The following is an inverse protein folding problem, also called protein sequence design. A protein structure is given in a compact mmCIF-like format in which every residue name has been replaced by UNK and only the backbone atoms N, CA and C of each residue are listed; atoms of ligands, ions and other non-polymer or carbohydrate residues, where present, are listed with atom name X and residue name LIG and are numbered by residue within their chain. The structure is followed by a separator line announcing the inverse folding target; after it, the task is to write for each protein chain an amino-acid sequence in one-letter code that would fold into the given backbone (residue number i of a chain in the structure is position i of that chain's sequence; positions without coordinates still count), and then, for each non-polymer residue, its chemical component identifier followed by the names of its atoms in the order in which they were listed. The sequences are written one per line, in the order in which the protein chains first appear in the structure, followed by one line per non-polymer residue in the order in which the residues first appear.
data_IF_708516548828
#
_entry.id   IF_708516548828
#
_cell.length_a   1.000
_cell.length_b   1.000
_cell.length_c   1.000
_cell.angle_alpha   90.00
_cell.angle_beta   90.00
_cell.angle_gamma   90.00
#
_symmetry.space_group_name_H-M   'P 1'
#
loop_
_entity.id
_entity.type
_entity.pdbx_description
1 polymer ?
#
# COMPACT_ATOMS: atom_id res chain seq x y z
N UNK A 1 8.03 5.93 -7.28
CA UNK A 1 7.49 4.80 -6.77
C UNK A 1 7.62 4.04 -6.07
N UNK A 2 6.84 4.19 -5.26
CA UNK A 2 6.49 3.34 -4.11
C UNK A 2 5.93 1.41 -4.50
N UNK A 3 5.33 0.87 -3.65
CA UNK A 3 4.99 -0.73 -3.85
C UNK A 3 3.95 -1.16 -3.13
N UNK A 4 3.09 -1.75 -3.58
CA UNK A 4 2.20 -2.55 -2.79
C UNK A 4 2.77 -3.06 -1.41
N UNK A 5 3.98 -3.58 -1.46
CA UNK A 5 4.48 -3.91 0.24
C UNK A 5 4.75 -2.87 0.58
N UNK A 6 4.70 -1.56 0.40
CA UNK A 6 4.77 -0.54 1.41
C UNK A 6 3.61 -0.14 1.90
N UNK A 7 2.26 0.18 0.89
CA UNK A 7 0.94 0.92 0.82
C UNK A 7 0.34 -0.56 2.04
N UNK A 8 0.63 -1.86 1.22
CA UNK A 8 -0.16 -2.88 2.09
C UNK A 8 0.53 -4.09 3.44
N UNK A 9 1.87 -3.93 3.21
CA UNK A 9 2.53 -4.49 4.11
C UNK A 9 2.56 -5.88 3.03
N UNK A 10 4.55 -6.73 3.23
CA UNK A 10 4.34 -7.85 2.86
C UNK A 10 5.35 -8.75 3.59
N UNK A 11 4.88 -10.03 3.93
CA UNK A 11 5.49 -10.92 4.69
C UNK A 11 7.05 -11.24 4.25
N UNK A 12 8.09 -10.71 5.35
CA UNK A 12 9.32 -10.88 4.95
C UNK A 12 10.24 -9.45 3.98
N UNK A 13 9.63 -8.65 4.13
CA UNK A 13 9.74 -7.71 3.41
C UNK A 13 9.78 -6.31 4.42
N UNK A 14 9.65 -6.51 5.39
CA UNK A 14 9.68 -5.09 6.32
C UNK A 14 10.36 -4.12 6.32
N UNK A 15 11.73 -4.13 5.47
CA UNK A 15 13.08 -2.97 5.64
C UNK A 15 12.19 -2.43 4.45
N UNK A 16 11.99 -3.31 3.19
CA UNK A 16 11.28 -3.13 2.07
C UNK A 16 10.18 -1.99 1.30
N UNK A 17 9.05 -2.77 2.48
CA UNK A 17 8.10 -1.86 3.03
C UNK A 17 7.87 -0.78 3.23
N UNK A 18 8.69 -0.43 4.88
CA UNK A 18 9.35 0.68 5.24
C UNK A 18 9.62 2.01 4.12
N UNK A 19 10.85 1.27 3.41
CA UNK A 19 11.60 2.04 2.42
C UNK A 19 10.53 2.68 1.29
N UNK A 20 9.24 1.56 0.91
CA UNK A 20 8.35 2.44 -0.11
C UNK A 20 7.42 2.85 0.31
N UNK A 21 6.83 2.77 1.87
CA UNK A 21 5.74 3.40 1.84
C UNK A 21 6.27 4.88 2.47
N UNK A 22 7.40 4.84 3.29
CA UNK A 22 8.50 6.24 3.23
C UNK A 22 7.88 7.16 1.75
N UNK A 23 8.21 6.20 0.89
CA UNK A 23 8.19 7.49 -0.53
C UNK A 23 6.50 7.48 -0.93
N UNK A 24 5.64 6.98 -0.40
CA UNK A 24 4.24 7.54 -0.54
C UNK A 24 4.18 8.97 0.31
N UNK A 25 4.95 8.33 1.94
CA UNK A 25 4.66 9.66 2.54
C UNK A 25 5.08 11.16 2.39
N UNK A 26 6.59 11.13 1.44
CA UNK A 26 7.34 11.86 1.29
C UNK A 26 6.53 12.59 0.17
N UNK A 27 6.00 11.63 -0.73
CA UNK A 27 5.15 11.95 -2.21
C UNK A 27 3.87 13.35 -1.90
N UNK A 28 3.17 12.47 -0.19
CA UNK A 28 2.02 13.86 0.17
C UNK A 28 2.49 14.90 0.88
N UNK A 29 3.97 14.84 1.29
CA UNK A 29 4.52 16.55 2.15
C UNK A 29 4.97 16.79 0.84
N UNK A 30 5.72 16.40 0.01
CA UNK A 30 6.19 17.38 -1.22
C UNK A 30 5.69 18.01 -2.09
N UNK A 31 4.24 17.18 -2.41
CA UNK A 31 3.07 17.58 -3.32
C UNK A 31 2.45 18.95 -2.50
N UNK A 32 2.08 18.88 -1.26
CA UNK A 32 1.72 20.07 -0.11
C UNK A 32 2.74 21.29 -0.24
N UNK A 33 3.92 21.00 -0.18
CA UNK A 33 4.87 21.94 -0.13
C UNK A 33 5.05 22.39 -1.38
N UNK A 34 4.79 21.95 -2.40
CA UNK A 34 5.53 22.41 -4.03
C UNK A 34 4.30 22.92 -4.82
N UNK A 35 3.44 22.49 -4.09
CA UNK A 35 1.52 22.80 -4.96
C UNK A 35 1.84 24.20 -5.01
N UNK A 36 2.01 25.43 -3.82
CA UNK A 36 2.05 26.26 -4.44
C UNK A 36 2.68 27.34 -5.38
N UNK A 37 4.09 26.18 -6.15
CA UNK A 37 5.00 26.94 -7.02
C UNK A 37 4.27 25.83 -8.18
N UNK A 38 3.35 25.70 -8.14
CA UNK A 38 2.64 24.58 -9.40
C UNK A 38 3.16 23.23 -9.81
N UNK A 39 4.06 22.72 -8.75
CA UNK A 39 4.84 21.52 -8.57
C UNK A 39 3.72 20.33 -8.72
N UNK A 40 3.55 19.58 -9.27
CA UNK A 40 2.72 18.44 -8.82
C UNK A 40 3.70 16.95 -8.87
N UNK A 41 3.36 16.83 -7.72
CA UNK A 41 3.90 15.85 -7.31
C UNK A 41 3.06 14.17 -6.95
N UNK A 42 3.38 13.03 -7.89
CA UNK A 42 2.28 12.06 -7.70
C UNK A 42 3.42 10.41 -7.24
N UNK A 43 3.16 9.63 -6.57
CA UNK A 43 3.49 8.15 -6.95
C UNK A 43 3.41 7.30 -7.32
N UNK A 44 3.82 6.40 -7.79
CA UNK A 44 2.95 5.00 -8.62
C UNK A 44 3.71 3.88 -7.94
N UNK A 45 2.32 2.97 -7.70
CA UNK A 45 2.86 1.38 -7.57
C UNK A 45 2.82 0.50 -8.38
N UNK A 46 3.97 0.19 -9.23
CA UNK A 46 3.71 -0.40 -10.12
C UNK A 46 3.90 -2.04 -9.75
N UNK A 47 3.03 -2.53 -10.59
CA UNK A 47 2.82 -4.12 -10.56
C UNK A 47 3.68 -4.95 -11.70
N UNK A 48 4.10 -5.33 -12.40
CA UNK A 48 4.81 -5.65 -13.65
C UNK A 48 5.55 -7.18 -13.21
N UNK A 49 5.40 -8.13 -14.19
CA UNK A 49 6.35 -8.91 -14.53
C UNK A 49 7.65 -8.95 -15.09
N UNK A 50 8.87 -8.88 -14.53
CA UNK A 50 10.02 -8.14 -14.93
C UNK A 50 10.74 -9.41 -14.67
N UNK A 51 12.59 -9.33 -15.23
CA UNK A 51 13.68 -10.15 -15.38
C UNK A 51 13.61 -10.28 -13.69
N UNK A 52 13.95 -9.74 -12.74
CA UNK A 52 13.73 -9.55 -11.32
C UNK A 52 13.25 -10.57 -10.71
N UNK A 53 11.40 -10.44 -11.03
CA UNK A 53 10.04 -10.91 -10.29
C UNK A 53 10.75 -12.26 -11.48
N UNK A 54 11.20 -12.95 -12.01
CA UNK A 54 11.24 -13.96 -12.84
C UNK A 54 12.92 -15.26 -11.92
N UNK A 55 13.45 -14.30 -11.59
CA UNK A 55 14.22 -14.89 -11.12
C UNK A 55 14.10 -15.53 -9.20
N UNK A 56 12.83 -15.59 -8.73
CA UNK A 56 12.40 -15.44 -7.54
C UNK A 56 12.35 -17.11 -7.79
N UNK A 57 13.28 -18.22 -6.91
CA UNK A 57 13.06 -19.50 -7.27
C UNK A 57 11.42 -19.48 -6.05
N UNK A 58 10.97 -21.27 -7.39
CA UNK A 58 9.41 -21.63 -7.32
C UNK A 58 10.33 -21.93 -5.67
N UNK A 59 11.04 -23.01 -5.36
CA UNK A 59 10.92 -23.02 -3.96
C UNK A 59 10.91 -21.89 -2.63
N UNK A 60 10.84 -21.08 -3.37
CA UNK A 60 10.64 -19.13 -2.06
C UNK A 60 9.73 -19.02 -2.13
N UNK A 61 8.66 -18.59 -3.63
CA UNK A 61 7.42 -18.93 -3.41
C UNK A 61 6.80 -20.17 -2.52
N UNK A 62 6.89 -21.55 -2.52
CA UNK A 62 6.68 -22.20 -2.10
C UNK A 62 6.99 -22.45 -0.21
N UNK A 63 8.02 -22.12 0.05
CA UNK A 63 7.95 -21.58 1.29
C UNK A 63 7.59 -20.43 1.87
N UNK A 64 7.02 -19.56 0.76
CA UNK A 64 6.01 -18.37 2.09
C UNK A 64 4.80 -18.94 1.88
N UNK A 65 4.17 -19.50 1.07
CA UNK A 65 3.00 -20.26 1.03
C UNK A 65 2.53 -20.98 1.96
N UNK A 66 3.62 -21.97 2.25
CA UNK A 66 3.92 -23.03 3.35
C UNK A 66 3.95 -22.00 4.99
N UNK A 67 4.55 -21.07 4.81
CA UNK A 67 4.62 -20.44 6.11
C UNK A 67 3.47 -19.52 6.60
N UNK A 68 2.23 -19.65 5.68
CA UNK A 68 1.10 -18.83 5.74
C UNK A 68 1.58 -16.92 5.48
N UNK A 69 2.76 -16.69 5.02
CA UNK A 69 3.28 -15.66 4.58
C UNK A 69 2.02 -14.97 3.82
N UNK A 70 1.39 -14.20 3.98
CA UNK A 70 0.65 -13.78 2.66
C UNK A 70 1.83 -12.32 2.09
N UNK A 71 1.12 -12.83 0.43
CA UNK A 71 1.91 -11.65 -0.56
C UNK A 71 0.45 -10.46 -0.51
N UNK A 72 1.73 -9.53 -0.55
CA UNK A 72 0.67 -8.67 -0.98
C UNK A 72 0.43 -8.47 -2.73
N UNK A 73 -0.94 -8.77 -2.93
CA UNK A 73 -1.19 -9.23 -4.70
C UNK A 73 -2.35 -8.28 -4.70
N UNK A 74 -2.15 -8.05 -5.89
CA UNK A 74 -3.27 -6.96 -6.62
C UNK A 74 -4.60 -7.80 -6.60
N UNK A 75 -5.63 -7.13 -6.20
CA UNK A 75 -7.24 -7.84 -5.89
C UNK A 75 -7.83 -7.46 -7.45
N UNK A 76 -7.23 -6.76 -8.12
CA UNK A 76 -7.94 -6.46 -9.67
C UNK A 76 -8.62 -7.66 -10.04
N UNK A 77 -9.98 -7.20 -10.76
CA UNK A 77 -11.00 -8.20 -11.14
C UNK A 77 -10.24 -8.93 -12.40
N UNK A 78 -9.39 -8.27 -13.34
CA UNK A 78 -8.83 -8.76 -14.41
C UNK A 78 -7.48 -9.25 -14.55
N UNK A 79 -7.22 -10.20 -14.93
CA UNK A 79 -5.76 -11.42 -14.94
C UNK A 79 -5.03 -10.46 -16.32
N UNK A 80 -4.81 -9.69 -16.48
CA UNK A 80 -4.20 -9.80 -17.59
C UNK A 80 -3.08 -9.40 -17.29
N UNK A 81 -1.92 -9.52 -18.43
CA UNK A 81 -0.60 -9.81 -18.98
C UNK A 81 -0.04 -8.46 -18.11
N UNK A 82 0.99 -8.59 -17.06
CA UNK A 82 1.87 -7.75 -16.45
C UNK A 82 2.90 -6.96 -16.99
N UNK A 83 3.04 -6.68 -18.36
CA UNK A 83 4.00 -6.29 -18.91
C UNK A 83 4.52 -4.86 -18.42
N UNK A 84 5.89 -4.68 -18.25
CA UNK A 84 6.54 -3.70 -17.65
C UNK A 84 6.01 -2.28 -18.52
N UNK A 85 5.74 -2.56 -19.94
CA UNK A 85 4.88 -1.41 -20.93
C UNK A 85 3.93 -0.68 -20.69
N UNK A 86 2.86 -1.36 -19.85
CA UNK A 86 1.53 -1.07 -19.24
C UNK A 86 1.70 -0.19 -18.41
N UNK A 87 3.09 0.14 -17.81
CA UNK A 87 3.09 1.22 -16.42
C UNK A 87 3.51 2.43 -17.05
N UNK A 88 3.98 2.49 -18.12
CA UNK A 88 4.59 3.79 -18.99
C UNK A 88 3.56 4.90 -19.70
N UNK A 89 2.69 4.31 -20.12
CA UNK A 89 1.39 5.37 -20.75
C UNK A 89 0.95 6.31 -19.52
N UNK A 90 0.28 5.63 -18.16
CA UNK A 90 -0.04 6.15 -16.91
C UNK A 90 0.69 7.55 -16.39
N UNK A 91 2.24 6.62 -16.55
CA UNK A 91 2.96 7.83 -15.88
C UNK A 91 3.28 8.75 -16.67
N UNK A 92 3.41 8.61 -18.09
CA UNK A 92 3.85 9.88 -19.53
C UNK A 92 2.37 10.68 -19.22
N UNK A 93 1.02 10.17 -18.61
CA UNK A 93 0.25 11.01 -18.95
C UNK A 93 0.62 12.27 -17.76
N UNK A 94 0.47 11.21 -16.68
CA UNK A 94 0.62 12.03 -15.09
C UNK A 94 1.96 13.23 -15.57
N UNK A 95 2.89 12.99 -15.91
CA UNK A 95 3.85 13.95 -16.19
C UNK A 95 3.26 15.39 -17.38
N UNK A 96 2.45 15.02 -17.80
CA UNK A 96 1.66 15.93 -19.19
C UNK A 96 0.96 16.80 -18.71
N UNK A 97 0.79 17.94 -19.42
CA UNK A 97 -0.12 19.15 -18.77
C UNK A 97 -1.75 18.83 -18.61
N UNK A 98 -2.36 17.36 -19.21
CA UNK A 98 -3.43 17.03 -19.43
C UNK A 98 -3.87 16.29 -17.82
N UNK A 99 -2.44 16.23 -16.84
CA UNK A 99 -2.79 15.55 -15.42
C UNK A 99 -2.85 16.74 -14.74
N UNK A 100 -3.37 18.20 -15.21
CA UNK A 100 -3.29 19.27 -14.42
C UNK A 100 -4.36 18.95 -12.94
N UNK A 101 -4.13 19.92 -12.39
CA UNK A 101 -5.14 18.88 -10.89
C UNK A 101 -4.68 17.99 -10.30
N UNK A 102 -4.13 17.27 -10.63
CA UNK A 102 -4.09 15.58 -10.06
C UNK A 102 -2.12 15.83 -9.44
N UNK A 103 -2.24 16.26 -7.68
CA UNK A 103 -1.66 16.67 -7.35
C UNK A 103 -1.84 15.20 -5.74
N UNK A 104 -0.02 14.95 -5.63
CA UNK A 104 -0.48 14.38 -3.76
C UNK A 104 -1.21 12.94 -4.01
N UNK A 105 -1.02 12.41 -5.03
CA UNK A 105 -1.68 10.37 -4.81
C UNK A 105 -0.85 9.64 -5.47
N UNK A 106 -0.93 8.55 -4.82
CA UNK A 106 -0.51 7.46 -4.94
C UNK A 106 -1.65 6.53 -5.99
N UNK A 107 -0.53 6.13 -7.03
CA UNK A 107 -1.48 5.58 -7.98
C UNK A 107 -1.16 3.61 -8.18
N UNK A 108 -1.98 2.57 -7.92
CA UNK A 108 -1.82 1.10 -8.21
C UNK A 108 -2.08 1.29 -9.69
N UNK A 109 -0.39 0.54 -10.16
CA UNK A 109 -0.77 0.49 -11.74
C UNK A 109 0.00 -0.96 -12.43
N UNK A 110 -1.18 -2.04 -12.86
CA UNK A 110 -0.95 -3.20 -13.18
C UNK A 110 -1.43 -3.45 -14.35
N UNK A 111 -0.81 -3.74 -15.15
CA UNK A 111 -1.60 -4.41 -16.88
C UNK A 111 -2.29 -3.36 -17.13
N UNK A 112 -3.76 -3.79 -17.14
CA UNK A 112 -4.90 -2.75 -17.70
C UNK A 112 -5.42 -2.27 -17.00
N UNK A 113 -4.79 -1.88 -15.86
CA UNK A 113 -5.73 -1.59 -14.37
C UNK A 113 -4.81 -0.51 -13.87
N UNK A 114 -5.53 1.14 -13.71
CA UNK A 114 -5.05 2.01 -12.89
C UNK A 114 -6.07 2.41 -11.68
N UNK A 115 -5.36 1.80 -10.20
CA UNK A 115 -6.44 2.34 -9.18
C UNK A 115 -5.64 3.52 -8.28
N UNK A 116 -6.83 4.30 -7.73
CA UNK A 116 -6.32 5.61 -7.04
C UNK A 116 -6.54 4.66 -5.64
N UNK A 117 -5.16 5.17 -4.84
CA UNK A 117 -5.01 4.93 -3.72
C UNK A 117 -5.57 5.85 -2.43
N UNK A 118 -6.32 5.28 -1.45
CA UNK A 118 -6.59 6.33 -0.34
C UNK A 118 -5.22 6.90 0.54
N UNK A 119 -5.82 8.09 0.69
CA UNK A 119 -4.70 8.56 1.85
C UNK A 119 -4.92 8.08 2.85
N UNK A 120 -3.71 7.90 4.07
CA UNK A 120 -4.48 7.32 5.04
C UNK A 120 -5.23 8.72 5.98
N UNK A 121 -6.54 8.17 6.36
CA UNK A 121 -6.98 9.22 7.54
C UNK A 121 -7.62 8.13 8.77
N UNK A 122 -7.97 9.07 9.75
CA UNK A 122 -8.81 8.23 10.61
C UNK A 122 -10.30 7.75 10.11
N UNK A 123 -10.39 6.27 10.42
CA UNK A 123 -11.57 5.44 10.22
C UNK A 123 -12.91 5.77 10.90
N UNK A 124 -12.16 5.55 12.52
CA UNK A 124 -12.74 5.77 13.30
C UNK A 124 -12.35 6.42 14.55
N UNK A 125 -12.70 6.68 15.26
CA UNK A 125 -12.59 7.99 16.75
C UNK A 125 -13.05 7.58 17.60
N UNK A 126 -12.44 7.31 19.15
CA UNK A 126 -12.77 7.50 20.25
C UNK A 126 -12.17 8.85 20.98
N UNK A 127 -13.60 9.50 21.40
CA UNK A 127 -13.14 10.79 22.14
C UNK A 127 -14.01 10.64 23.67
N UNK A 128 -13.09 11.07 24.45
CA UNK A 128 -13.26 11.11 25.66
C UNK A 128 -12.22 13.26 26.64
N UNK A 129 -13.24 13.64 27.31
CA UNK A 129 -12.61 14.47 28.17
C UNK A 129 -11.46 14.09 29.13
N UNK A 130 -10.40 14.89 29.32
CA UNK A 130 -9.34 14.36 30.13
C UNK A 130 -8.05 13.31 29.32
N UNK A 131 -7.59 12.58 30.16
CA UNK A 131 -6.59 11.51 30.24
C UNK A 131 -7.19 9.94 29.86
N UNK A 132 -6.75 9.40 29.20
CA UNK A 132 -7.64 7.99 28.87
C UNK A 132 -6.67 7.06 30.55
N UNK A 133 -7.28 6.25 30.90
CA UNK A 133 -6.99 5.17 31.38
C UNK A 133 -6.72 3.57 31.03
N UNK A 134 -5.86 2.96 31.38
CA UNK A 134 -5.93 1.87 30.50
C UNK A 134 -7.11 0.63 30.78
N UNK A 135 -8.03 1.14 31.47
CA UNK A 135 -8.77 0.38 31.99
C UNK A 135 -10.03 0.74 31.42
N UNK A 136 -10.45 1.97 30.98
CA UNK A 136 -11.32 2.87 30.70
C UNK A 136 -11.20 2.28 28.87
N UNK A 137 -9.72 2.73 28.58
CA UNK A 137 -9.08 1.64 26.81
C UNK A 137 -9.78 0.11 26.46
N UNK A 138 -9.72 -0.14 28.12
CA UNK A 138 -10.19 -1.70 27.91
C UNK A 138 -11.32 -2.14 27.75
N UNK A 139 -11.79 -1.07 28.57
CA UNK A 139 -13.92 -1.37 28.24
C UNK A 139 -14.35 -1.12 27.00
N UNK A 140 -13.86 0.18 26.66
CA UNK A 140 -14.42 1.30 24.86
C UNK A 140 -13.86 0.63 23.88
N UNK A 141 -12.43 -0.04 23.65
CA UNK A 141 -12.11 -0.50 22.54
C UNK A 141 -12.33 -1.42 21.96
N UNK A 142 -13.37 -2.62 22.73
CA UNK A 142 -13.82 -3.55 21.52
C UNK A 142 -15.51 -3.39 21.39
N UNK A 143 -16.06 -1.96 21.91
CA UNK A 143 -16.89 -1.67 20.87
C UNK A 143 -16.86 -0.62 20.15
N UNK A 144 -15.75 -0.16 19.91
CA UNK A 144 -15.85 1.31 19.24
C UNK A 144 -14.40 1.27 17.95
N UNK A 145 -13.10 0.96 18.16
CA UNK A 145 -11.88 1.08 17.44
C UNK A 145 -12.11 -0.32 17.37
N UNK A 146 -12.26 -1.70 18.05
CA UNK A 146 -11.91 -2.30 17.96
C UNK A 146 -13.05 -3.47 17.06
N UNK A 147 -13.98 -2.99 16.76
CA UNK A 147 -15.23 -3.80 15.64
C UNK A 147 -14.14 -4.53 14.21
N UNK A 148 -14.34 -5.63 14.38
CA UNK A 148 -14.45 -5.68 12.98
C UNK A 148 -12.83 -5.52 12.31
N UNK A 149 -11.72 -5.42 13.18
CA UNK A 149 -10.64 -5.69 13.14
C UNK A 149 -9.93 -7.00 12.95
N UNK A 150 -9.21 -6.91 12.06
CA UNK A 150 -9.11 -8.17 11.15
C UNK A 150 -7.37 -8.07 11.77
N UNK A 151 -6.65 -9.31 11.88
CA UNK A 151 -5.45 -9.53 12.57
C UNK A 151 -4.91 -10.22 10.83
N UNK A 152 -3.94 -9.43 10.07
CA UNK A 152 -3.53 -9.97 9.14
C UNK A 152 -2.52 -11.13 9.15
N UNK A 153 -1.97 -11.49 10.01
CA UNK A 153 -1.47 -12.36 10.37
C UNK A 153 -1.35 -12.98 12.32
N UNK A 154 -2.66 -14.00 11.89
CA UNK A 154 -3.48 -14.46 13.57
C UNK A 154 -1.98 -15.87 14.07
N UNK A 155 -1.75 -16.11 14.87
CA UNK A 155 -0.85 -17.28 15.11
C UNK A 155 -1.19 -18.93 14.46
N UNK A 156 -0.32 -19.17 13.95
CA UNK A 156 -0.75 -20.48 13.35
C UNK A 156 -0.87 -21.91 14.48
N UNK A 157 -1.59 -22.57 14.40
CA UNK A 157 -1.51 -23.53 15.06
C UNK A 157 -0.28 -24.40 15.27
N UNK A 158 0.23 -24.60 16.40
CA UNK A 158 1.58 -25.61 16.92
C UNK A 158 1.93 -26.79 15.73
N UNK A 159 2.65 -26.56 14.79
CA UNK A 159 2.69 -27.97 14.22
C UNK A 159 3.08 -29.34 14.97
N UNK A 160 2.22 -30.33 14.99
CA UNK A 160 2.42 -31.43 15.68
C UNK A 160 2.84 -32.48 15.17
#
# INVERSE_FOLDING_TARGET
FSSVSGLYGNSGQANYGAAKDGIAGFTRGVARDMGRYGVRVNGISPNADSRLTATIPQSAREIRIQSGMQSASSTGPLKLPREPENIAPFVTWLASDRADGVNGHIFHVEGGEVSLMNNPEPVRTMHKQGRWTVDEISAVFPQTLGMDLVNPAPPQAPRT
#
